data_IF_510948222532
#
_entry.id   IF_510948222532
#
_cell.length_a   1.000
_cell.length_b   1.000
_cell.length_c   1.000
_cell.angle_alpha   90.00
_cell.angle_beta   90.00
_cell.angle_gamma   90.00
#
_symmetry.space_group_name_H-M   'P 1'
#
loop_
_entity.id
_entity.type
_entity.pdbx_description
1 polymer ?
#
# COMPACT_ATOMS: atom_id res chain seq x y z
N UNK A 1 -11.16 12.47 0.89
CA UNK A 1 -9.49 11.79 1.44
C UNK A 1 -8.79 12.62 0.12
N UNK A 2 -7.91 13.36 0.08
CA UNK A 2 -7.00 14.00 -0.75
C UNK A 2 -5.81 12.83 -1.40
N UNK A 3 -5.20 13.52 -1.97
CA UNK A 3 -3.91 12.36 -2.08
C UNK A 3 -2.70 13.60 -1.07
N UNK A 4 -2.04 13.04 -0.56
CA UNK A 4 -0.98 13.62 0.43
C UNK A 4 0.37 14.03 -0.45
N UNK A 5 1.00 13.34 -1.76
CA UNK A 5 1.86 13.64 -2.31
C UNK A 5 1.88 14.44 -3.22
N UNK A 6 0.51 14.75 -3.42
CA UNK A 6 -0.07 15.81 -4.78
C UNK A 6 -1.26 16.33 -5.07
N UNK A 7 -1.66 17.63 -5.56
CA UNK A 7 -2.79 18.43 -5.55
C UNK A 7 -3.71 17.86 -7.02
N UNK A 8 -3.11 16.04 -6.89
CA UNK A 8 -4.93 15.74 -7.97
C UNK A 8 -5.79 15.68 -7.06
N UNK A 9 -6.80 16.21 -7.77
CA UNK A 9 -8.25 16.03 -6.75
C UNK A 9 -8.85 14.73 -7.44
N UNK A 10 -9.24 14.07 -6.29
CA UNK A 10 -10.10 12.97 -6.89
C UNK A 10 -11.71 12.98 -6.81
N UNK A 11 -12.05 12.33 -7.66
CA UNK A 11 -14.02 12.08 -7.76
C UNK A 11 -13.79 11.53 -7.05
N UNK A 12 -15.14 12.07 -6.64
CA UNK A 12 -16.54 11.13 -5.55
C UNK A 12 -17.58 10.50 -6.28
N UNK A 13 -17.46 9.50 -6.32
CA UNK A 13 -18.66 8.81 -6.77
C UNK A 13 -18.82 7.42 -5.48
N UNK A 14 -19.85 8.00 -4.80
CA UNK A 14 -19.96 6.56 -3.46
C UNK A 14 -18.67 6.70 -2.38
N UNK A 15 -17.55 6.45 -3.39
CA UNK A 15 -15.75 6.50 -2.94
C UNK A 15 -14.86 7.65 -3.87
N UNK A 16 -13.79 7.79 -2.92
CA UNK A 16 -13.25 8.96 -4.17
C UNK A 16 -12.20 8.19 -4.76
N UNK A 17 -12.25 8.51 -6.23
CA UNK A 17 -11.00 7.86 -7.23
C UNK A 17 -10.32 8.86 -7.78
N UNK A 18 -8.91 8.38 -8.23
CA UNK A 18 -7.87 9.28 -8.83
C UNK A 18 -7.57 8.85 -9.77
N UNK A 19 -8.63 9.03 -10.92
CA UNK A 19 -7.94 9.37 -12.44
C UNK A 19 -6.98 10.81 -12.68
N UNK A 20 -5.80 10.31 -13.63
CA UNK A 20 -4.95 11.90 -13.96
C UNK A 20 -6.11 11.92 -15.26
N UNK A 21 -6.74 11.28 -15.89
CA UNK A 21 -7.57 11.58 -16.91
C UNK A 21 -9.33 11.43 -16.30
N UNK A 22 -9.63 12.27 -16.47
CA UNK A 22 -11.41 12.25 -15.66
C UNK A 22 -12.21 11.69 -17.05
N UNK A 23 -13.64 10.99 -16.81
CA UNK A 23 -14.17 11.10 -17.74
C UNK A 23 -14.99 12.06 -18.15
N UNK A 24 -15.25 13.01 -17.52
CA UNK A 24 -15.43 14.05 -18.21
C UNK A 24 -14.33 15.13 -17.69
N UNK A 25 -14.14 15.78 -19.07
CA UNK A 25 -12.73 16.70 -19.07
C UNK A 25 -13.21 18.18 -18.83
N UNK A 26 -14.43 18.37 -18.92
CA UNK A 26 -15.19 20.01 -18.65
C UNK A 26 -15.67 20.14 -16.88
N UNK A 27 -15.55 19.33 -16.98
CA UNK A 27 -15.95 18.93 -14.83
C UNK A 27 -14.88 19.10 -14.05
N UNK A 28 -13.67 18.44 -14.85
CA UNK A 28 -12.68 17.76 -14.01
C UNK A 28 -11.20 17.91 -14.78
N UNK A 29 -9.81 18.60 -14.48
CA UNK A 29 -8.90 18.80 -14.60
C UNK A 29 -7.82 17.62 -15.24
N UNK A 30 -7.83 17.71 -16.27
CA UNK A 30 -6.42 16.16 -16.67
C UNK A 30 -5.11 16.48 -15.90
N UNK A 31 -4.22 15.55 -15.61
CA UNK A 31 -2.97 15.46 -14.83
C UNK A 31 -2.07 14.77 -15.82
N UNK A 32 -0.82 15.38 -15.47
CA UNK A 32 0.35 14.51 -16.63
C UNK A 32 0.68 13.59 -15.66
N UNK A 33 0.61 12.42 -15.94
CA UNK A 33 1.15 11.27 -15.14
C UNK A 33 2.51 11.19 -14.63
N UNK A 34 3.13 11.45 -15.40
CA UNK A 34 4.87 11.91 -14.88
C UNK A 34 4.87 12.89 -14.84
N UNK A 35 4.39 14.37 -14.64
CA UNK A 35 4.68 15.29 -13.64
C UNK A 35 2.92 16.14 -13.05
N UNK A 36 3.08 15.27 -11.96
CA UNK A 36 1.84 15.48 -11.08
C UNK A 36 2.10 17.30 -10.17
N UNK A 37 1.45 17.71 -9.75
CA UNK A 37 1.75 19.08 -8.90
C UNK A 37 2.18 18.27 -7.67
N UNK A 38 2.79 18.15 -7.30
CA UNK A 38 3.62 17.74 -5.84
C UNK A 38 3.44 18.75 -5.02
N UNK A 39 3.11 17.80 -3.40
CA UNK A 39 3.30 19.00 -2.35
C UNK A 39 4.33 19.47 -2.13
N UNK A 40 4.78 20.21 -1.42
CA UNK A 40 5.82 20.57 -0.73
C UNK A 40 5.68 20.62 0.67
N UNK A 41 7.03 20.97 1.42
CA UNK A 41 6.65 20.85 3.00
C UNK A 41 6.17 22.89 2.96
N UNK A 42 6.77 23.47 2.37
CA UNK A 42 6.16 25.02 2.12
C UNK A 42 5.09 25.16 2.11
N UNK A 43 4.37 24.52 1.05
CA UNK A 43 2.71 24.35 0.73
C UNK A 43 1.81 23.86 2.30
N UNK A 44 2.82 22.75 2.59
CA UNK A 44 2.00 22.16 3.78
C UNK A 44 2.22 22.79 5.13
N UNK A 45 2.45 23.71 5.43
CA UNK A 45 3.03 25.03 6.22
C UNK A 45 1.94 25.58 6.06
N UNK A 46 1.89 26.42 4.64
CA UNK A 46 1.09 27.74 4.14
C UNK A 46 -0.04 26.98 4.40
N UNK A 47 -0.81 25.52 4.44
CA UNK A 47 -2.16 25.41 4.12
C UNK A 47 -2.63 25.33 5.82
N UNK A 48 -1.70 24.96 6.68
CA UNK A 48 -1.99 24.36 8.10
C UNK A 48 -2.00 26.13 8.85
N UNK A 49 -1.29 26.80 8.09
CA UNK A 49 -1.68 28.30 8.54
C UNK A 49 -2.68 28.85 8.39
N UNK A 50 -3.58 28.99 7.38
CA UNK A 50 -4.59 29.48 6.33
C UNK A 50 -5.91 28.35 7.79
N UNK A 51 -5.48 27.26 7.59
CA UNK A 51 -6.87 26.39 8.68
C UNK A 51 -6.79 26.76 9.47
N UNK A 52 -5.45 27.10 10.24
CA UNK A 52 -5.71 27.62 12.13
C UNK A 52 -5.77 28.85 11.94
N UNK A 53 -5.96 29.82 11.26
CA UNK A 53 -6.77 30.82 11.36
C UNK A 53 -8.34 30.98 10.94
N UNK A 54 -8.62 30.06 11.11
CA UNK A 54 -9.95 30.05 10.93
C UNK A 54 -10.78 29.24 12.21
N UNK A 55 -11.80 30.00 12.96
CA UNK A 55 -12.03 28.79 13.94
C UNK A 55 -13.64 27.84 13.39
N UNK A 56 -13.60 26.78 14.09
CA UNK A 56 -14.20 25.70 13.94
C UNK A 56 -15.61 25.84 13.50
N UNK A 57 -16.20 25.99 11.98
CA UNK A 57 -17.06 26.06 11.02
C UNK A 57 -17.14 25.88 10.34
N UNK A 58 -18.17 25.51 9.26
CA UNK A 58 -18.81 24.76 8.08
C UNK A 58 -17.60 25.26 7.25
N UNK A 59 -17.34 26.06 7.16
CA UNK A 59 -16.28 27.49 6.22
C UNK A 59 -14.62 26.30 6.51
N UNK A 60 -14.33 26.36 7.31
CA UNK A 60 -13.47 25.74 7.98
C UNK A 60 -13.16 23.84 8.19
N UNK A 61 -14.25 23.27 7.69
CA UNK A 61 -14.56 21.89 7.18
C UNK A 61 -14.37 21.93 5.75
N UNK A 62 -14.83 22.57 5.03
CA UNK A 62 -14.92 23.25 3.51
C UNK A 62 -13.35 23.16 2.81
N UNK A 63 -12.80 24.24 3.77
CA UNK A 63 -11.32 24.14 3.92
C UNK A 63 -10.39 23.09 4.33
N UNK A 64 -10.93 22.40 5.00
CA UNK A 64 -9.67 20.92 5.27
C UNK A 64 -10.19 19.99 4.03
N UNK A 65 -11.45 20.17 3.63
CA UNK A 65 -11.49 18.77 2.14
C UNK A 65 -10.65 19.83 0.90
N UNK A 66 -10.77 20.70 0.79
CA UNK A 66 -10.17 21.67 -0.71
C UNK A 66 -9.05 21.69 -0.27
N UNK A 67 -7.53 22.06 1.22
CA UNK A 67 -6.94 21.44 1.07
C UNK A 67 -6.32 20.17 0.79
N UNK A 68 -7.01 19.18 1.91
CA UNK A 68 -6.87 18.07 1.87
C UNK A 68 -5.64 17.86 2.93
N UNK A 69 -5.84 18.92 3.99
CA UNK A 69 -5.18 18.73 5.47
C UNK A 69 -6.03 19.20 6.44
N UNK A 70 -6.26 17.97 7.58
CA UNK A 70 -6.77 18.16 8.52
C UNK A 70 -6.15 19.08 9.58
N UNK A 71 -5.21 18.99 9.82
CA UNK A 71 -4.90 20.54 10.49
C UNK A 71 -3.46 20.11 10.82
N UNK A 72 -2.73 21.07 11.78
CA UNK A 72 -1.32 21.11 11.75
C UNK A 72 -1.08 19.49 13.44
N UNK A 73 -0.01 18.90 12.52
CA UNK A 73 0.73 17.86 13.39
C UNK A 73 1.92 18.07 14.48
N UNK A 74 2.48 17.48 15.46
CA UNK A 74 2.87 17.62 16.05
C UNK A 74 4.62 17.48 15.81
N UNK A 75 4.07 16.35 14.66
CA UNK A 75 5.68 16.02 13.85
C UNK A 75 6.22 17.21 12.81
N UNK A 76 5.68 18.50 12.99
CA UNK A 76 6.19 20.21 12.37
C UNK A 76 7.00 20.64 13.57
N UNK A 77 6.84 20.54 14.50
CA UNK A 77 7.85 21.17 15.66
C UNK A 77 9.20 20.12 15.97
N UNK A 78 9.55 18.71 15.06
CA UNK A 78 10.62 18.40 14.62
C UNK A 78 11.25 19.03 13.46
N UNK A 79 12.04 19.63 13.59
CA UNK A 79 12.92 20.88 12.30
C UNK A 79 13.36 19.94 11.31
N UNK A 80 13.67 18.66 11.49
CA UNK A 80 14.10 17.81 10.61
C UNK A 80 13.11 17.08 9.43
N UNK A 81 12.05 16.97 10.09
CA UNK A 81 11.10 16.19 9.36
C UNK A 81 10.59 17.15 8.16
N UNK A 82 10.24 16.71 6.79
CA UNK A 82 9.80 17.15 5.76
C UNK A 82 8.38 16.55 5.61
N UNK A 83 6.97 17.60 5.04
CA UNK A 83 6.03 16.74 4.80
C UNK A 83 5.30 17.27 3.46
N UNK A 84 5.31 16.16 2.71
CA UNK A 84 4.87 15.06 2.94
C UNK A 84 6.18 14.16 2.71
N UNK A 85 7.01 14.03 2.46
CA UNK A 85 8.46 13.31 2.39
C UNK A 85 9.10 12.35 2.96
N UNK A 86 8.83 12.93 4.45
CA UNK A 86 9.51 12.03 5.44
C UNK A 86 8.21 11.17 5.70
N UNK A 87 7.57 10.61 5.08
CA UNK A 87 6.46 9.62 5.63
C UNK A 87 5.87 8.78 4.36
N UNK A 88 6.73 7.65 4.24
CA UNK A 88 6.85 6.64 3.22
C UNK A 88 5.65 6.29 2.68
N UNK A 89 5.72 6.18 1.54
CA UNK A 89 4.40 4.58 0.62
C UNK A 89 4.56 3.48 1.41
N UNK A 90 3.89 2.90 2.14
CA UNK A 90 3.35 1.47 2.47
C UNK A 90 3.82 1.38 1.43
N UNK A 91 4.83 0.81 0.61
CA UNK A 91 5.28 -0.70 -0.58
C UNK A 91 4.53 -1.85 -0.05
N UNK A 92 4.28 -2.73 1.01
CA UNK A 92 4.42 -3.63 1.33
C UNK A 92 2.26 -3.96 1.04
N UNK A 93 1.79 -3.28 1.82
CA UNK A 93 0.27 -3.31 1.38
C UNK A 93 -0.31 -2.62 0.57
N UNK A 94 0.63 -1.34 -0.10
CA UNK A 94 0.20 -1.48 -1.85
C UNK A 94 0.35 -2.00 -2.76
N UNK A 95 1.96 -2.76 -2.80
CA UNK A 95 1.69 -3.77 -4.10
C UNK A 95 1.29 -5.07 -3.65
N UNK A 96 1.51 -5.77 -2.34
CA UNK A 96 1.25 -6.81 -2.89
C UNK A 96 -0.72 -7.15 -2.32
N UNK A 97 -0.75 -6.18 -0.93
CA UNK A 97 -2.56 -6.48 -0.49
C UNK A 97 -3.41 -5.68 -1.59
N UNK A 98 -2.83 -4.29 -2.00
CA UNK A 98 -4.06 -3.69 -2.85
C UNK A 98 -4.07 -4.01 -4.29
N UNK A 99 -2.92 -3.85 -4.79
CA UNK A 99 -2.64 -3.62 -6.35
C UNK A 99 -2.71 -5.30 -7.00
N UNK A 100 -2.01 -6.09 -6.18
CA UNK A 100 -2.35 -7.61 -6.22
C UNK A 100 -3.66 -8.12 -6.20
N UNK A 101 -4.50 -7.99 -5.24
CA UNK A 101 -5.62 -8.46 -5.15
C UNK A 101 -6.90 -7.74 -6.05
N UNK A 102 -6.34 -6.19 -6.55
CA UNK A 102 -7.48 -5.68 -7.00
C UNK A 102 -7.37 -6.44 -9.05
N UNK A 103 -5.83 -6.52 -9.12
CA UNK A 103 -5.65 -7.14 -10.85
C UNK A 103 -6.46 -8.68 -10.65
N UNK A 104 -5.97 -9.57 -9.91
CA UNK A 104 -6.62 -11.01 -9.48
C UNK A 104 -8.31 -10.65 -9.49
N UNK A 105 -9.00 -9.90 -9.16
CA UNK A 105 -10.61 -9.72 -9.31
C UNK A 105 -11.01 -8.85 -10.50
N UNK A 106 -9.82 -8.43 -11.10
CA UNK A 106 -10.03 -8.48 -12.75
C UNK A 106 -9.88 -9.58 -13.78
N UNK A 107 -9.04 -10.33 -13.57
CA UNK A 107 -8.85 -11.38 -14.11
C UNK A 107 -9.77 -12.80 -14.07
N UNK A 108 -9.92 -12.31 -12.85
CA UNK A 108 -11.04 -13.52 -12.47
C UNK A 108 -12.77 -13.14 -12.70
N UNK A 109 -12.58 -12.12 -13.50
CA UNK A 109 -14.12 -11.26 -13.72
C UNK A 109 -14.97 -10.86 -12.66
N UNK A 110 -14.78 -10.53 -11.34
CA UNK A 110 -15.68 -10.21 -10.05
C UNK A 110 -14.78 -8.71 -9.28
N UNK A 111 -14.26 -7.87 -10.05
CA UNK A 111 -14.00 -6.95 -9.56
C UNK A 111 -15.68 -6.16 -9.42
N UNK A 112 -16.37 -5.44 -10.02
CA UNK A 112 -17.62 -5.00 -10.76
C UNK A 112 -18.56 -5.79 -9.62
N UNK A 113 -19.51 -5.34 -9.32
CA UNK A 113 -20.83 -6.19 -8.60
C UNK A 113 -21.56 -5.98 -10.31
N UNK A 114 -21.65 -5.54 -11.49
CA UNK A 114 -22.42 -5.90 -12.47
C UNK A 114 -21.62 -6.54 -13.39
N UNK A 115 -22.11 -7.69 -13.69
CA UNK A 115 -21.34 -8.74 -14.71
C UNK A 115 -20.78 -8.18 -16.07
N UNK A 116 -21.49 -7.08 -17.12
CA UNK A 116 -21.62 -6.52 -17.82
C UNK A 116 -20.25 -6.10 -17.76
N UNK A 117 -19.85 -4.79 -16.37
CA UNK A 117 -18.65 -4.32 -16.40
C UNK A 117 -17.08 -5.05 -16.30
N UNK A 118 -17.59 -6.38 -16.13
CA UNK A 118 -16.78 -8.06 -15.72
C UNK A 118 -16.20 -8.32 -17.21
N UNK A 119 -17.52 -8.09 -18.18
CA UNK A 119 -17.28 -9.09 -19.39
C UNK A 119 -16.32 -8.05 -20.05
N UNK A 120 -14.62 -8.68 -20.27
CA UNK A 120 -13.92 -8.10 -20.71
C UNK A 120 -12.79 -8.83 -21.24
N UNK A 121 -12.31 -8.71 -22.39
CA UNK A 121 -11.36 -9.90 -22.82
C UNK A 121 -9.60 -9.84 -22.09
N UNK A 122 -9.64 -9.27 -20.91
CA UNK A 122 -8.96 -9.83 -19.56
C UNK A 122 -9.12 -11.01 -18.67
N UNK A 123 -10.19 -11.35 -18.96
CA UNK A 123 -10.68 -12.10 -17.77
C UNK A 123 -10.64 -13.62 -18.28
N UNK A 124 -9.79 -14.39 -17.29
CA UNK A 124 -9.30 -15.82 -17.36
C UNK A 124 -10.98 -16.70 -16.83
N UNK A 125 -11.16 -17.53 -17.85
CA UNK A 125 -12.11 -18.85 -17.53
C UNK A 125 -12.09 -19.77 -16.21
N UNK A 126 -13.11 -19.73 -15.97
CA UNK A 126 -12.70 -20.87 -14.48
C UNK A 126 -12.34 -22.24 -14.52
N UNK A 127 -12.26 -22.76 -15.70
CA UNK A 127 -11.38 -24.12 -16.06
C UNK A 127 -10.06 -23.88 -15.96
N UNK A 128 -9.43 -22.51 -16.62
CA UNK A 128 -7.98 -22.06 -16.26
C UNK A 128 -7.60 -21.91 -15.34
N UNK A 129 -8.68 -21.04 -14.12
CA UNK A 129 -8.02 -21.17 -12.83
C UNK A 129 -7.98 -22.14 -11.86
N UNK A 130 -9.33 -23.21 -12.41
CA UNK A 130 -9.16 -24.41 -11.46
C UNK A 130 -7.57 -24.99 -11.86
N UNK A 131 -7.03 -24.82 -13.28
CA UNK A 131 -6.28 -25.38 -13.92
C UNK A 131 -4.35 -24.74 -13.24
N UNK A 132 -4.61 -23.88 -12.68
CA UNK A 132 -3.72 -22.84 -12.10
C UNK A 132 -3.64 -23.40 -11.14
N UNK A 133 -4.71 -23.40 -9.92
CA UNK A 133 -4.61 -23.64 -8.99
C UNK A 133 -4.33 -25.31 -8.54
N UNK A 134 -4.47 -26.04 -9.26
CA UNK A 134 -3.83 -27.61 -9.48
C UNK A 134 -2.83 -27.66 -9.42
N UNK A 135 -1.85 -26.96 -10.73
CA UNK A 135 -0.44 -26.30 -11.13
C UNK A 135 0.47 -26.17 -9.48
N UNK A 136 0.15 -24.98 -9.08
CA UNK A 136 0.46 -24.38 -7.41
C UNK A 136 0.23 -25.51 -6.57
N UNK A 137 -0.42 -26.26 -6.40
CA UNK A 137 -0.39 -27.56 -5.55
C UNK A 137 0.56 -28.21 -5.58
N UNK A 138 0.48 -28.73 -6.86
CA UNK A 138 1.69 -29.72 -7.74
C UNK A 138 2.82 -29.35 -7.32
N UNK A 139 3.27 -28.39 -7.32
CA UNK A 139 4.61 -27.67 -7.38
C UNK A 139 4.74 -27.81 -5.73
N UNK A 140 3.87 -27.23 -4.87
CA UNK A 140 3.90 -27.20 -3.53
C UNK A 140 5.26 -27.68 -2.68
N UNK A 141 5.34 -29.00 -3.09
CA UNK A 141 6.42 -29.82 -2.88
C UNK A 141 7.63 -30.10 -3.26
N UNK A 142 7.77 -29.34 -4.53
CA UNK A 142 9.07 -29.35 -4.90
C UNK A 142 9.49 -27.97 -5.19
N UNK A 143 9.11 -26.95 -4.42
CA UNK A 143 9.43 -25.30 -4.22
C UNK A 143 10.29 -25.51 -3.30
N UNK A 144 11.73 -25.25 -3.49
CA UNK A 144 12.73 -25.32 -2.72
C UNK A 144 12.24 -23.89 -1.04
N UNK A 145 13.06 -24.65 -0.17
CA UNK A 145 12.51 -23.49 1.34
C UNK A 145 13.43 -22.49 1.24
N UNK A 146 14.55 -22.11 0.17
CA UNK A 146 15.13 -21.14 -0.21
C UNK A 146 13.57 -19.81 -0.53
N UNK A 147 13.13 -19.92 -1.78
CA UNK A 147 12.21 -19.30 -1.84
C UNK A 147 10.97 -18.74 -1.37
N UNK A 148 11.02 -18.96 0.05
CA UNK A 148 9.69 -18.86 0.97
C UNK A 148 8.91 -19.87 1.28
N UNK A 149 7.91 -19.48 1.66
CA UNK A 149 6.50 -20.30 1.73
C UNK A 149 6.12 -21.18 0.53
N UNK A 150 5.81 -22.30 0.30
CA UNK A 150 5.51 -22.95 -1.29
C UNK A 150 3.84 -22.26 -1.55
N UNK A 151 3.38 -22.27 -2.54
CA UNK A 151 2.47 -21.55 -3.32
C UNK A 151 0.93 -22.33 -2.18
N UNK A 152 0.51 -22.04 -2.66
CA UNK A 152 -1.51 -22.31 -1.96
C UNK A 152 -2.03 -21.83 -2.95
N UNK A 153 -3.38 -22.97 -3.16
CA UNK A 153 -4.10 -22.80 -4.26
C UNK A 153 -4.76 -21.46 -4.46
N UNK A 154 -4.36 -20.18 -5.66
CA UNK A 154 -4.87 -19.22 -5.06
C UNK A 154 -6.25 -19.02 -5.31
N UNK A 155 -6.89 -19.88 -6.56
CA UNK A 155 -7.87 -19.59 -6.51
C UNK A 155 -9.58 -20.14 -5.16
N UNK A 156 -8.57 -20.91 -4.22
CA UNK A 156 -9.76 -21.58 -3.03
C UNK A 156 -9.01 -20.26 -1.92
N UNK A 157 -7.77 -19.96 -1.67
CA UNK A 157 -6.97 -19.45 -1.10
C UNK A 157 -6.92 -17.66 -0.82
N UNK A 158 -7.59 -17.22 -1.84
CA UNK A 158 -6.55 -15.84 -1.83
C UNK A 158 -7.36 -14.81 -0.93
N UNK A 159 -8.02 -15.30 -0.60
CA UNK A 159 -9.01 -13.94 0.50
C UNK A 159 -8.21 -14.55 2.06
N UNK A 160 -7.52 -15.41 2.17
CA UNK A 160 -6.44 -15.72 3.44
C UNK A 160 -5.01 -15.38 2.80
N UNK A 161 -4.42 -15.08 1.67
CA UNK A 161 -3.04 -14.19 1.58
C UNK A 161 -2.46 -13.48 2.30
N UNK A 162 -1.75 -13.61 3.26
CA UNK A 162 -0.14 -12.61 3.56
C UNK A 162 0.32 -11.85 2.57
N UNK A 163 0.80 -10.91 2.77
CA UNK A 163 1.85 -9.71 2.15
C UNK A 163 2.83 -11.02 1.31
N UNK A 164 3.30 -11.76 2.40
CA UNK A 164 4.59 -12.51 1.88
C UNK A 164 3.48 -13.59 0.34
N UNK A 165 2.94 -14.17 0.89
CA UNK A 165 2.32 -14.77 -0.39
C UNK A 165 1.92 -14.32 -1.58
N UNK A 166 1.66 -13.07 -1.45
CA UNK A 166 1.16 -12.10 -2.74
C UNK A 166 2.62 -11.62 -3.10
N UNK A 167 3.65 -11.69 -2.58
CA UNK A 167 5.13 -11.16 -2.95
C UNK A 167 5.34 -11.98 -3.56
N UNK A 168 5.18 -13.31 -3.90
CA UNK A 168 5.78 -14.80 -4.47
C UNK A 168 4.48 -14.81 -5.28
N UNK A 169 3.37 -14.30 -5.25
CA UNK A 169 2.81 -14.68 -6.08
C UNK A 169 2.83 -13.37 -7.32
N UNK A 170 3.04 -12.08 -7.43
CA UNK A 170 3.70 -11.48 -7.92
C UNK A 170 5.08 -11.63 -8.73
N UNK A 171 6.17 -11.85 -7.79
CA UNK A 171 7.39 -12.14 -8.45
C UNK A 171 7.75 -13.50 -9.16
N UNK A 172 7.17 -14.58 -8.69
CA UNK A 172 7.45 -15.96 -8.87
C UNK A 172 6.69 -16.13 -9.99
N UNK A 173 5.28 -16.12 -9.71
CA UNK A 173 3.78 -17.26 -10.24
C UNK A 173 3.40 -16.45 -11.52
N UNK A 174 2.87 -14.72 -10.99
CA UNK A 174 2.11 -14.92 -11.67
C UNK A 174 2.38 -15.03 -13.05
N UNK A 175 3.55 -14.50 -13.75
CA UNK A 175 3.84 -14.39 -15.21
C UNK A 175 3.73 -15.91 -15.69
N UNK A 176 4.35 -16.60 -15.56
CA UNK A 176 4.41 -17.90 -15.67
C UNK A 176 3.00 -18.58 -16.12
N UNK A 177 2.21 -18.67 -14.51
CA UNK A 177 0.97 -19.10 -14.85
C UNK A 177 0.03 -18.19 -15.58
N UNK A 178 0.16 -17.38 -15.77
CA UNK A 178 -1.41 -16.29 -16.73
C UNK A 178 -0.31 -16.51 -17.81
N UNK A 179 0.58 -16.80 -18.68
CA UNK A 179 1.15 -17.03 -19.90
C UNK A 179 0.31 -18.26 -20.32
N UNK A 180 -0.40 -17.67 -21.74
CA UNK A 180 -1.12 -18.37 -22.46
C UNK A 180 -2.90 -18.29 -22.10
N UNK A 181 -2.85 -18.21 -20.82
CA UNK A 181 -3.96 -17.96 -20.49
C UNK A 181 -4.74 -16.59 -20.56
N UNK A 182 -3.45 -15.77 -20.46
CA UNK A 182 -4.31 -14.24 -20.57
C UNK A 182 -4.11 -13.84 -21.77
N UNK A 183 -4.59 -12.74 -22.47
CA UNK A 183 -4.31 -12.23 -23.84
C UNK A 183 -2.68 -11.09 -23.88
N UNK A 184 -1.94 -11.42 -24.56
CA UNK A 184 -0.57 -11.30 -24.35
C UNK A 184 -0.43 -9.80 -24.40
N UNK A 185 -1.17 -9.05 -24.61
CA UNK A 185 -1.18 -7.31 -24.43
C UNK A 185 -1.57 -7.34 -22.46
N UNK A 186 -2.28 -8.21 -22.21
CA UNK A 186 -2.53 -7.77 -20.64
C UNK A 186 -1.38 -8.42 -19.92
N UNK A 187 -0.53 -9.28 -20.37
CA UNK A 187 0.27 -10.11 -19.80
C UNK A 187 1.67 -8.58 -19.84
N UNK A 188 1.86 -8.44 -21.31
CA UNK A 188 2.86 -7.46 -21.00
C UNK A 188 2.79 -6.22 -20.27
N UNK A 189 1.33 -5.43 -20.19
CA UNK A 189 0.99 -4.85 -18.69
C UNK A 189 1.33 -4.95 -17.13
N UNK A 190 0.72 -5.90 -17.16
CA UNK A 190 1.23 -6.84 -15.54
C UNK A 190 2.81 -6.71 -15.29
N UNK A 191 3.54 -7.35 -16.88
CA UNK A 191 4.75 -7.28 -16.64
C UNK A 191 5.98 -6.43 -16.44
N UNK A 192 5.50 -4.82 -16.49
CA UNK A 192 5.98 -4.20 -16.26
C UNK A 192 5.71 -3.60 -14.66
N UNK A 193 4.57 -3.39 -14.23
CA UNK A 193 4.87 -3.99 -12.41
C UNK A 193 5.30 -4.77 -12.36
N UNK A 194 5.23 -6.71 -12.44
CA UNK A 194 6.34 -7.46 -11.88
C UNK A 194 7.63 -7.06 -11.75
N UNK A 195 8.07 -6.38 -13.30
CA UNK A 195 10.02 -6.18 -13.13
C UNK A 195 9.51 -4.69 -12.24
N UNK A 196 9.19 -4.15 -12.26
CA UNK A 196 9.25 -2.57 -11.18
C UNK A 196 9.46 -3.21 -9.72
N UNK A 197 8.29 -4.17 -9.28
CA UNK A 197 8.74 -5.33 -7.83
C UNK A 197 9.74 -5.69 -7.92
N UNK A 198 10.23 -6.58 -8.36
CA UNK A 198 11.57 -7.36 -8.98
C UNK A 198 13.02 -6.10 -8.80
N UNK A 199 13.02 -5.08 -8.95
CA UNK A 199 13.96 -4.00 -9.14
C UNK A 199 14.07 -3.37 -7.70
N UNK A 200 14.99 -3.13 -7.25
CA UNK A 200 15.48 -3.07 -5.49
C UNK A 200 15.93 -1.74 -5.59
N UNK A 201 16.71 -1.03 -6.88
CA UNK A 201 17.64 0.22 -6.60
C UNK A 201 17.58 0.61 -7.80
N UNK A 202 17.29 0.54 -8.59
CA UNK A 202 17.03 1.39 -10.00
C UNK A 202 16.16 2.10 -10.16
N UNK A 203 16.01 3.00 -9.55
CA UNK A 203 14.88 4.60 -9.19
C UNK A 203 14.05 4.96 -10.23
N UNK A 204 15.07 5.07 -11.27
CA UNK A 204 14.16 5.54 -12.58
C UNK A 204 13.87 4.73 -13.77
N UNK A 205 14.46 3.31 -13.64
CA UNK A 205 13.84 2.30 -14.33
C UNK A 205 12.42 1.87 -13.70
N UNK A 206 12.25 1.98 -12.01
CA UNK A 206 11.31 1.51 -11.46
C UNK A 206 10.33 2.99 -11.80
N UNK A 207 10.62 4.35 -11.85
CA UNK A 207 9.56 5.15 -12.08
C UNK A 207 9.08 5.32 -13.73
N UNK A 208 9.44 4.74 -14.57
CA UNK A 208 9.53 4.35 -16.15
C UNK A 208 8.40 3.06 -15.73
N UNK A 209 8.82 2.23 -15.30
CA UNK A 209 8.14 0.52 -15.15
C UNK A 209 6.87 1.16 -14.71
N UNK A 210 6.66 1.64 -13.51
CA UNK A 210 5.47 1.88 -12.52
C UNK A 210 4.83 2.96 -13.40
N UNK A 211 5.02 3.74 -14.24
CA UNK A 211 4.21 4.74 -15.36
C UNK A 211 4.07 3.86 -16.40
N UNK A 212 4.59 2.89 -16.77
CA UNK A 212 4.42 2.14 -17.70
C UNK A 212 2.65 1.07 -17.43
N UNK A 213 3.05 0.97 -16.52
CA UNK A 213 1.60 -0.19 -15.99
C UNK A 213 0.81 0.80 -15.47
N UNK A 214 0.64 2.11 -15.18
CA UNK A 214 0.01 2.80 -14.74
C UNK A 214 -0.75 2.96 -15.79
N UNK A 215 -0.03 3.40 -16.99
CA UNK A 215 -0.71 4.27 -18.46
C UNK A 215 -1.51 2.94 -19.06
N UNK A 216 -1.10 1.73 -19.17
CA UNK A 216 -1.43 0.53 -19.24
C UNK A 216 -2.62 0.16 -18.64
N UNK A 217 -2.78 0.58 -17.55
CA UNK A 217 -4.01 -0.07 -16.05
C UNK A 217 -5.13 1.14 -16.72
N UNK A 218 -5.00 2.24 -17.25
CA UNK A 218 -5.79 3.69 -17.60
C UNK A 218 -6.65 2.87 -18.59
N UNK A 219 -5.42 2.74 -19.95
CA UNK A 219 -6.23 2.87 -21.03
C UNK A 219 -6.56 1.23 -21.33
N UNK A 220 -6.47 0.32 -20.31
CA UNK A 220 -7.10 -1.29 -21.00
C UNK A 220 -8.20 -1.50 -19.84
N UNK A 221 -7.98 -1.13 -18.20
CA UNK A 221 -8.84 -1.54 -17.35
C UNK A 221 -10.44 -0.35 -16.94
N UNK A 222 -9.33 0.72 -17.32
CA UNK A 222 -10.49 2.00 -16.70
C UNK A 222 -11.01 2.20 -18.04
N UNK A 223 -10.32 2.45 -19.38
CA UNK A 223 -10.87 3.14 -20.93
C UNK A 223 -11.46 4.11 -20.70
N UNK A 224 -11.09 5.09 -20.14
CA UNK A 224 -11.67 6.46 -19.78
C UNK A 224 -13.13 6.76 -19.52
N UNK A 225 -13.83 5.25 -18.78
CA UNK A 225 -15.52 5.48 -19.24
C UNK A 225 -15.78 5.67 -17.33
N UNK A 226 -16.78 6.41 -17.42
CA UNK A 226 -17.53 6.84 -16.06
C UNK A 226 -18.11 6.02 -15.57
N UNK A 227 -18.44 4.68 -15.81
CA UNK A 227 -18.63 3.52 -15.43
C UNK A 227 -18.13 2.81 -14.58
N UNK A 228 -16.43 2.70 -15.14
CA UNK A 228 -15.68 2.13 -14.76
C UNK A 228 -14.62 2.94 -13.67
N UNK A 229 -15.27 4.18 -13.57
CA UNK A 229 -14.47 4.91 -12.66
C UNK A 229 -13.58 4.57 -11.53
N UNK A 230 -14.62 3.41 -10.64
CA UNK A 230 -14.22 2.78 -9.76
C UNK A 230 -12.86 1.96 -9.78
N UNK A 231 -12.46 1.90 -10.73
CA UNK A 231 -11.15 1.43 -11.18
C UNK A 231 -9.84 2.36 -10.99
N UNK A 232 -9.95 3.59 -10.89
CA UNK A 232 -9.27 4.60 -10.43
C UNK A 232 -9.27 4.49 -9.22
N UNK A 233 -8.80 3.39 -8.28
CA UNK A 233 -8.50 3.43 -6.42
C UNK A 233 -7.18 3.92 -6.32
N UNK A 234 -7.11 4.64 -4.90
CA UNK A 234 -5.90 6.01 -4.46
C UNK A 234 -4.56 4.60 -4.81
N UNK A 235 -4.45 3.44 -4.65
CA UNK A 235 -3.37 2.77 -3.99
C UNK A 235 -3.11 2.61 -5.92
N UNK A 236 -3.75 2.32 -7.38
CA UNK A 236 -3.49 2.68 -8.43
C UNK A 236 -2.83 4.29 -8.41
N UNK A 237 -3.03 4.79 -8.23
CA UNK A 237 -2.66 6.50 -8.06
C UNK A 237 -1.46 6.69 -7.02
N UNK A 238 -1.00 5.70 -6.15
CA UNK A 238 0.08 6.00 -5.20
C UNK A 238 1.77 5.14 -5.74
N UNK A 239 0.93 4.14 -6.85
CA UNK A 239 2.12 3.87 -7.72
C UNK A 239 2.82 4.72 -8.55
N UNK A 240 2.23 6.34 -8.72
CA UNK A 240 2.95 7.17 -9.20
C UNK A 240 4.44 7.70 -8.33
N UNK A 241 4.17 7.74 -7.52
CA UNK A 241 4.41 8.41 -5.76
C UNK A 241 5.54 7.29 -5.38
N UNK A 242 5.46 6.11 -5.92
CA UNK A 242 6.53 4.77 -5.36
C UNK A 242 8.38 5.08 -5.76
N UNK A 243 8.33 5.68 -6.81
CA UNK A 243 9.59 5.84 -7.36
C UNK A 243 10.52 7.41 -6.40
N UNK A 244 9.47 8.44 -6.01
CA UNK A 244 9.64 9.71 -5.14
C UNK A 244 9.95 8.92 -3.74
N UNK A 245 9.18 8.50 -3.17
CA UNK A 245 9.01 8.01 -2.03
C UNK A 245 10.50 6.96 -1.70
N UNK A 246 11.09 6.29 -2.81
CA UNK A 246 12.41 5.56 -2.73
C UNK A 246 13.72 6.83 -2.44
N UNK A 247 13.11 7.72 -3.27
CA UNK A 247 14.21 8.36 -3.24
C UNK A 247 14.64 9.47 -2.14
N UNK A 248 13.63 10.01 -1.55
CA UNK A 248 13.23 10.49 -0.27
C UNK A 248 13.79 9.47 0.70
N UNK A 249 13.14 8.44 0.77
CA UNK A 249 13.27 7.34 2.37
C UNK A 249 14.26 6.32 2.26
N UNK A 250 14.74 6.03 1.46
CA UNK A 250 15.86 4.82 0.74
C UNK A 250 14.80 3.52 -0.04
N UNK A 251 15.93 2.70 0.31
CA UNK A 251 15.13 1.35 -0.80
C UNK A 251 14.23 0.49 0.05
N UNK A 252 13.11 0.00 -0.63
CA UNK A 252 11.91 -0.50 -0.74
C UNK A 252 11.67 -1.25 0.99
N UNK A 253 12.92 -2.36 0.84
CA UNK A 253 12.92 -3.44 2.00
C UNK A 253 13.39 -2.77 3.37
N UNK A 254 14.26 -1.52 3.44
CA UNK A 254 14.61 -0.64 4.26
C UNK A 254 13.04 -0.07 4.98
N UNK A 255 12.35 0.46 4.51
CA UNK A 255 10.86 0.53 4.86
C UNK A 255 9.49 -0.11 5.12
N UNK A 256 9.57 -1.21 4.59
CA UNK A 256 8.19 -2.40 4.47
C UNK A 256 8.12 -2.65 6.10
N UNK A 257 6.71 -2.75 5.87
CA UNK A 257 5.98 -3.14 7.65
C UNK A 257 6.73 -4.90 7.89
N UNK A 258 6.89 -5.35 7.05
CA UNK A 258 6.90 -6.79 7.69
C UNK A 258 7.37 -7.04 8.94
N UNK A 259 8.54 -6.54 9.39
CA UNK A 259 9.41 -6.98 10.50
C UNK A 259 7.88 -6.41 11.83
N UNK A 260 7.86 -5.16 11.42
CA UNK A 260 6.59 -4.07 12.63
C UNK A 260 5.48 -5.35 12.70
N UNK A 261 4.54 -5.88 11.39
CA UNK A 261 3.26 -6.83 11.53
C UNK A 261 4.31 -8.08 12.37
N UNK A 262 5.03 -8.82 12.01
CA UNK A 262 5.48 -9.89 12.87
C UNK A 262 5.56 -9.72 14.61
N UNK A 263 5.97 -8.35 14.50
CA UNK A 263 6.17 -8.09 15.75
C UNK A 263 4.71 -7.76 16.87
N UNK A 264 4.28 -7.16 15.76
CA UNK A 264 2.58 -6.77 16.13
C UNK A 264 2.32 -8.40 16.73
N UNK A 265 2.12 -9.05 15.41
CA UNK A 265 1.80 -10.56 15.59
C UNK A 265 1.86 -11.38 16.89
N UNK A 266 3.39 -11.01 17.02
CA UNK A 266 3.86 -11.95 18.40
C UNK A 266 3.55 -11.48 19.77
N UNK A 267 3.49 -9.45 19.65
CA UNK A 267 2.72 -9.18 20.97
C UNK A 267 1.42 -9.54 21.47
N UNK A 268 0.56 -9.25 20.12
CA UNK A 268 -0.76 -9.15 20.22
C UNK A 268 -1.53 -10.58 21.28
N UNK A 269 -0.94 -11.45 21.02
CA UNK A 269 -1.49 -13.02 21.87
C UNK A 269 -0.77 -12.77 23.33
N UNK A 270 -0.20 -11.84 23.75
CA UNK A 270 0.36 -11.50 25.15
C UNK A 270 0.03 -10.29 25.98
N UNK A 271 -0.94 -9.75 25.37
CA UNK A 271 -2.15 -8.74 25.60
C UNK A 271 -3.37 -9.11 26.09
N UNK A 272 -3.45 -10.24 26.51
CA UNK A 272 -4.72 -11.05 27.55
C UNK A 272 -5.56 -10.16 28.12
N UNK A 273 -5.04 -9.17 28.88
CA UNK A 273 -5.91 -8.30 29.84
C UNK A 273 -6.58 -6.64 28.91
N UNK A 274 -7.47 -6.68 29.32
CA UNK A 274 -8.09 -5.69 28.77
C UNK A 274 -8.41 -4.34 29.69
N UNK A 275 -8.00 -4.82 31.12
CA UNK A 275 -7.93 -3.63 32.24
C UNK A 275 -7.04 -2.89 32.29
N UNK A 276 -5.80 -3.94 32.13
CA UNK A 276 -4.48 -3.26 32.34
C UNK A 276 -3.51 -3.97 31.11
N UNK A 277 -4.03 -3.67 29.71
CA UNK A 277 -3.28 -4.49 29.12
C UNK A 277 -1.57 -4.07 28.84
N UNK A 278 -0.92 -2.77 28.81
CA UNK A 278 0.23 -2.43 29.11
C UNK A 278 0.80 -3.35 30.06
N UNK A 279 0.63 -3.11 31.46
CA UNK A 279 1.19 -4.25 32.88
C UNK A 279 1.40 -5.47 32.51
N UNK A 280 0.26 -6.14 31.70
CA UNK A 280 0.06 -7.17 31.43
C UNK A 280 1.21 -7.98 29.96
N UNK A 281 0.96 -7.03 29.41
CA UNK A 281 2.19 -7.13 28.21
C UNK A 281 3.83 -7.23 28.77
N UNK A 282 3.87 -6.06 29.98
CA UNK A 282 5.29 -5.69 30.36
C UNK A 282 5.13 -7.27 31.07
N UNK A 283 4.77 -7.98 31.14
CA UNK A 283 5.02 -9.39 32.33
C UNK A 283 5.02 -9.92 31.70
N UNK A 284 4.42 -10.42 30.17
CA UNK A 284 4.77 -11.62 29.56
C UNK A 284 5.96 -11.21 29.00
N UNK A 285 6.28 -10.31 28.41
CA UNK A 285 8.26 -9.81 27.55
C UNK A 285 8.90 -9.83 28.66
N UNK A 286 9.00 -9.66 29.77
CA UNK A 286 9.58 -9.67 31.07
C UNK A 286 8.88 -10.03 31.73
N UNK A 287 9.05 -11.71 32.19
CA UNK A 287 8.59 -12.87 32.95
C UNK A 287 9.73 -12.36 34.07
N UNK A 288 9.39 -12.10 35.16
CA UNK A 288 9.75 -11.46 36.46
C UNK A 288 10.48 -12.99 37.17
N UNK A 289 11.92 -12.90 36.12
CA UNK A 289 13.06 -13.42 36.85
C UNK A 289 13.40 -13.04 38.20
N UNK A 290 13.46 -13.86 39.26
CA UNK A 290 13.97 -12.85 40.26
C UNK A 290 15.67 -12.24 39.78
N UNK A 291 15.73 -11.14 40.99
CA UNK A 291 16.35 -9.55 40.50
C UNK A 291 17.80 -9.60 40.34
N UNK A 292 18.17 -11.20 40.55
CA UNK A 292 19.42 -11.48 40.37
C UNK A 292 20.43 -11.19 39.12
N UNK A 293 19.77 -11.68 38.55
CA UNK A 293 20.04 -12.39 36.52
C UNK A 293 20.42 -11.37 35.74
N UNK A 294 19.36 -10.28 36.04
CA UNK A 294 19.33 -8.94 34.58
C UNK A 294 20.71 -8.17 34.91
N UNK A 295 20.66 -7.97 35.80
CA UNK A 295 22.17 -6.91 36.21
C UNK A 295 22.73 -7.13 35.18
N UNK A 296 24.01 -8.66 35.23
CA UNK A 296 24.80 -8.69 34.67
C UNK A 296 25.02 -8.76 32.56
N UNK A 297 23.89 -8.39 32.51
CA UNK A 297 23.43 -8.97 30.20
C UNK A 297 23.11 -7.08 30.14
N UNK A 298 22.54 -6.45 31.01
CA UNK A 298 22.25 -4.94 30.39
C UNK A 298 23.38 -4.19 30.54
N UNK A 299 24.09 -3.66 29.48
CA UNK A 299 24.91 -3.17 28.78
C UNK A 299 24.33 -1.27 29.32
N UNK A 300 23.21 -0.94 29.72
CA UNK A 300 22.80 0.13 29.81
C UNK A 300 21.72 0.29 31.06
N UNK A 301 22.47 0.59 32.12
CA UNK A 301 21.88 1.13 33.41
C UNK A 301 21.77 2.87 33.33
N UNK A 302 20.42 2.83 32.60
CA UNK A 302 20.02 4.38 33.39
C UNK A 302 19.11 3.83 34.63
N UNK A 303 19.95 4.49 35.56
CA UNK A 303 19.48 4.83 36.95
C UNK A 303 18.10 5.53 37.37
N UNK A 304 17.26 6.01 36.57
CA UNK A 304 16.28 6.74 36.99
C UNK A 304 15.06 5.87 36.04
N UNK A 305 14.92 4.74 36.24
CA UNK A 305 14.10 4.01 35.27
C UNK A 305 12.20 4.16 36.22
N UNK A 306 12.18 5.01 37.73
CA UNK A 306 11.14 4.83 38.33
C UNK A 306 10.55 5.87 38.29
N UNK A 307 11.25 7.34 38.07
CA UNK A 307 11.07 8.80 38.28
C UNK A 307 10.07 8.82 36.35
N UNK A 308 10.20 8.06 35.25
CA UNK A 308 9.59 8.73 34.39
C UNK A 308 8.37 8.00 33.94
N UNK A 309 7.71 7.19 34.83
CA UNK A 309 6.33 6.81 34.58
C UNK A 309 5.56 7.03 35.94
N UNK A 310 5.72 8.07 36.69
CA UNK A 310 5.08 8.69 37.69
C UNK A 310 4.22 10.38 37.24
N UNK A 311 4.48 10.51 36.04
CA UNK A 311 4.19 11.93 35.74
C UNK A 311 3.56 11.63 34.36
N UNK A 312 2.90 10.84 34.10
CA UNK A 312 1.34 9.92 33.13
C UNK A 312 0.14 9.76 33.78
#
# INVERSE_FOLDING_TARGET
MACRYCDLRGIYNNHVYYPTTPPSIETYKTYNPSDLPKRTHRDYKIRIEQITTIPPSRTHDTLISDLGVTGRSVLLEIETTRFPTCFLIDIMHLFYENIALYMLKHWMGCFFKDSILNDQLYVINNKQWTEIGIEMETIRKSIPTDFGRSPRNILHHHNGYKAEEWASWITLYSLPLLKDRSPEKYLKGWSFFVKAVQLCHDQEEIRKLLLLFYQHYKRYYYQFLAARLSVMKVCFHYILHVADSIQDTGPCWSTWQFPMERTCGMLQPLAKSRLHPYKNLTNNIFPSIPCKEYKEHLVYTNENYEEEFQSL
#
